data_IF_440891185786
#
_entry.id   IF_440891185786
#
_cell.length_a   1.000
_cell.length_b   1.000
_cell.length_c   1.000
_cell.angle_alpha   90.00
_cell.angle_beta   90.00
_cell.angle_gamma   90.00
#
_symmetry.space_group_name_H-M   'P 1'
#
loop_
_entity.id
_entity.type
_entity.pdbx_description
1 polymer ?
#
# COMPACT_ATOMS: atom_id res chain seq x y z
N UNK A 1 36.16 12.27 -18.59
CA UNK A 1 34.52 12.71 -18.44
C UNK A 1 34.05 11.11 -17.87
N UNK A 2 33.74 11.33 -17.17
CA UNK A 2 32.33 10.22 -16.60
C UNK A 2 31.02 10.40 -17.49
N UNK A 3 30.90 9.80 -18.53
CA UNK A 3 29.50 9.60 -18.98
C UNK A 3 28.41 9.31 -18.27
N UNK A 4 27.40 10.22 -17.24
CA UNK A 4 26.66 9.85 -16.37
C UNK A 4 25.64 9.06 -17.60
N UNK A 5 25.89 7.97 -17.55
CA UNK A 5 24.98 6.91 -18.67
C UNK A 5 23.35 7.38 -17.38
N UNK A 6 22.42 8.81 -17.93
CA UNK A 6 21.18 8.70 -17.53
C UNK A 6 20.45 6.99 -17.90
N UNK A 7 20.58 6.16 -17.00
CA UNK A 7 19.56 5.33 -17.38
C UNK A 7 18.15 5.61 -17.51
N UNK A 8 17.60 5.99 -18.56
CA UNK A 8 15.89 6.45 -18.59
C UNK A 8 15.31 5.20 -17.55
N UNK A 9 14.97 4.91 -16.74
CA UNK A 9 14.11 3.93 -15.28
C UNK A 9 13.39 3.58 -16.67
N UNK A 10 13.46 2.62 -16.69
CA UNK A 10 12.74 1.01 -17.46
C UNK A 10 11.50 1.45 -17.13
N UNK A 11 10.45 1.45 -17.86
CA UNK A 11 8.91 2.08 -17.57
C UNK A 11 9.07 0.19 -17.70
N UNK A 12 8.55 -0.50 -16.54
CA UNK A 12 8.13 -1.64 -16.59
C UNK A 12 6.73 -1.53 -17.55
N UNK A 13 5.45 -0.60 -17.22
CA UNK A 13 4.70 -1.09 -17.91
C UNK A 13 3.90 0.84 -17.59
N UNK A 14 3.30 0.88 -18.30
CA UNK A 14 2.00 1.95 -18.38
C UNK A 14 0.85 1.81 -19.11
N UNK A 15 0.15 1.48 -18.44
CA UNK A 15 -1.48 1.47 -18.42
C UNK A 15 -2.79 2.04 -18.42
N UNK A 16 -3.19 2.68 -19.84
CA UNK A 16 -4.04 3.53 -19.71
C UNK A 16 -5.42 3.14 -19.61
N UNK A 17 -6.79 3.57 -19.75
CA UNK A 17 -7.96 3.02 -19.14
C UNK A 17 -8.18 2.31 -18.11
N UNK A 18 -7.65 2.28 -16.91
CA UNK A 18 -7.92 1.75 -15.57
C UNK A 18 -8.56 2.74 -14.64
N UNK A 19 -9.62 2.01 -14.25
CA UNK A 19 -10.64 3.00 -13.07
C UNK A 19 -9.67 2.26 -11.64
N UNK A 20 -9.93 3.25 -11.18
CA UNK A 20 -9.34 3.83 -9.40
C UNK A 20 -10.42 3.42 -8.22
N UNK A 21 -10.45 2.45 -7.90
CA UNK A 21 -11.80 2.22 -6.87
C UNK A 21 -10.83 2.09 -5.46
N UNK A 22 -11.53 2.74 -4.26
CA UNK A 22 -11.30 2.64 -3.00
C UNK A 22 -12.84 1.76 -2.48
N UNK A 23 -12.73 0.77 -1.35
CA UNK A 23 -13.74 0.18 -0.96
C UNK A 23 -14.79 -0.90 -2.38
N UNK A 24 -15.71 -0.15 -2.74
CA UNK A 24 -17.13 -0.62 -3.61
C UNK A 24 -17.15 0.58 -4.76
N UNK A 25 -16.26 2.12 -4.50
CA UNK A 25 -16.54 3.00 -4.90
C UNK A 25 -15.41 3.76 -5.69
N UNK A 26 -15.96 3.99 -7.01
CA UNK A 26 -14.86 4.53 -8.07
C UNK A 26 -14.59 5.73 -7.71
N UNK A 27 -13.43 5.95 -7.44
CA UNK A 27 -12.32 7.05 -6.89
C UNK A 27 -12.05 7.99 -8.34
N UNK A 28 -11.34 7.40 -9.20
CA UNK A 28 -11.15 8.16 -10.19
C UNK A 28 -10.72 7.32 -11.57
N UNK A 29 -10.42 7.60 -12.90
CA UNK A 29 -10.20 6.73 -14.23
C UNK A 29 -8.51 7.72 -14.56
N UNK A 30 -7.79 6.56 -15.10
CA UNK A 30 -6.70 7.63 -15.39
C UNK A 30 -5.40 6.44 -16.47
N UNK A 31 -4.39 6.73 -15.97
CA UNK A 31 -3.37 5.81 -16.56
C UNK A 31 -2.39 5.38 -15.33
N UNK A 32 -2.11 4.36 -15.42
CA UNK A 32 -1.31 3.76 -14.01
C UNK A 32 0.17 3.47 -14.52
N UNK A 33 1.40 3.78 -14.36
CA UNK A 33 3.01 3.51 -14.40
C UNK A 33 3.10 3.25 -13.81
N UNK A 34 3.88 1.72 -13.76
CA UNK A 34 5.43 1.09 -13.17
C UNK A 34 6.23 1.54 -13.90
N UNK A 35 7.20 1.88 -12.77
CA UNK A 35 9.10 1.82 -13.49
C UNK A 35 9.48 1.59 -12.04
N UNK A 36 10.79 1.61 -12.09
CA UNK A 36 11.81 1.26 -11.16
C UNK A 36 11.88 1.97 -10.12
N UNK A 37 11.38 3.61 -10.26
CA UNK A 37 11.76 4.13 -8.67
C UNK A 37 10.25 4.68 -8.37
N UNK A 38 9.03 4.18 -9.13
CA UNK A 38 7.73 4.32 -8.18
C UNK A 38 6.40 3.51 -8.96
N UNK A 39 5.47 3.56 -8.26
CA UNK A 39 4.67 3.07 -8.95
C UNK A 39 3.15 4.33 -8.36
N UNK A 40 2.99 4.87 -10.13
CA UNK A 40 2.15 6.09 -10.08
C UNK A 40 0.93 5.99 -10.49
N UNK A 41 0.11 6.74 -10.36
CA UNK A 41 -1.33 7.13 -10.71
C UNK A 41 -1.72 8.56 -11.19
N UNK A 42 -2.13 8.44 -12.43
CA UNK A 42 -1.91 9.86 -13.59
C UNK A 42 -3.70 9.90 -13.89
N UNK A 43 -4.25 10.80 -12.72
CA UNK A 43 -6.11 10.35 -13.12
C UNK A 43 -6.21 11.45 -13.70
N UNK A 44 -7.73 11.60 -13.70
CA UNK A 44 -8.39 13.08 -13.92
C UNK A 44 -8.75 13.95 -12.90
N UNK A 45 -9.00 13.13 -11.67
CA UNK A 45 -8.99 13.78 -10.73
C UNK A 45 -8.20 13.80 -9.42
N UNK A 46 -7.20 12.87 -9.43
CA UNK A 46 -5.66 12.63 -8.54
C UNK A 46 -4.69 12.22 -9.38
N UNK A 47 -3.80 12.66 -8.65
CA UNK A 47 -2.29 12.28 -9.19
C UNK A 47 -1.53 12.03 -7.93
N UNK A 48 -0.80 10.66 -7.61
CA UNK A 48 -0.06 10.75 -6.84
C UNK A 48 1.10 9.57 -7.02
N UNK A 49 1.80 9.28 -6.34
CA UNK A 49 3.24 8.32 -6.49
C UNK A 49 3.70 7.98 -5.36
N UNK A 50 4.11 6.30 -5.89
CA UNK A 50 4.02 5.72 -4.34
C UNK A 50 5.28 4.82 -4.86
N UNK A 51 6.53 5.12 -3.30
CA UNK A 51 7.76 4.50 -3.35
C UNK A 51 7.29 2.59 -2.87
N UNK A 52 8.07 2.24 -3.24
CA UNK A 52 7.90 0.67 -3.53
C UNK A 52 8.09 0.21 -2.14
N UNK A 53 8.97 0.78 -1.30
CA UNK A 53 8.62 0.15 0.04
C UNK A 53 7.04 0.77 1.37
N UNK A 54 6.83 1.25 0.54
CA UNK A 54 5.14 1.75 1.38
C UNK A 54 4.01 1.01 0.95
N UNK A 55 4.44 0.10 -0.38
CA UNK A 55 3.28 -1.12 -0.96
C UNK A 55 3.36 -1.87 0.01
N UNK A 56 3.11 -2.47 0.95
CA UNK A 56 2.96 -3.45 1.75
C UNK A 56 2.46 -4.74 1.14
N UNK A 57 0.98 -4.75 0.33
CA UNK A 57 0.82 -5.90 -0.44
C UNK A 57 -0.15 -5.48 -1.61
N UNK A 58 0.23 -6.55 -2.49
CA UNK A 58 -0.72 -6.40 -4.08
C UNK A 58 -1.04 -7.45 -4.51
N UNK A 59 -1.98 -7.92 -4.77
CA UNK A 59 -2.58 -8.77 -5.45
C UNK A 59 -3.23 -8.83 -6.47
N UNK A 60 -3.60 -9.87 -7.36
CA UNK A 60 -5.03 -9.97 -8.27
C UNK A 60 -5.74 -10.90 -8.16
N UNK A 61 -7.53 -10.17 -8.56
CA UNK A 61 -8.67 -10.96 -8.86
C UNK A 61 -8.96 -11.02 -9.99
N UNK A 62 -9.11 -12.23 -10.54
CA UNK A 62 -9.69 -12.25 -11.86
C UNK A 62 -11.22 -13.21 -12.01
N UNK A 63 -11.26 -13.66 -10.93
CA UNK A 63 -13.03 -14.13 -11.21
C UNK A 63 -13.76 -14.08 -9.89
N UNK A 64 -14.25 -12.67 -9.97
CA UNK A 64 -14.87 -12.33 -8.76
C UNK A 64 -16.18 -12.70 -8.65
N UNK A 65 -16.48 -13.96 -10.31
CA UNK A 65 -18.42 -14.43 -10.30
C UNK A 65 -18.12 -15.48 -9.85
N UNK A 66 -17.22 -16.14 -9.43
CA UNK A 66 -17.20 -17.84 -8.70
C UNK A 66 -17.89 -17.76 -7.47
N UNK A 67 -18.56 -17.74 -6.87
CA UNK A 67 -19.55 -17.83 -5.95
C UNK A 67 -19.55 -19.24 -5.21
N UNK A 68 -18.39 -19.59 -4.30
CA UNK A 68 -18.82 -20.96 -3.57
C UNK A 68 -20.06 -21.12 -3.28
N UNK A 69 -21.14 -21.99 -2.89
CA UNK A 69 -22.02 -22.72 -2.42
C UNK A 69 -22.76 -22.66 -1.22
N UNK A 70 -22.23 -21.26 -0.47
CA UNK A 70 -22.15 -21.31 0.61
C UNK A 70 -22.49 -19.73 1.37
N UNK A 71 -23.49 -19.68 2.58
CA UNK A 71 -24.89 -18.89 2.58
C UNK A 71 -23.87 -16.98 3.63
N UNK A 72 -22.63 -17.38 2.96
CA UNK A 72 -21.89 -15.95 3.87
C UNK A 72 -22.03 -14.88 2.91
N UNK A 73 -22.88 -13.83 3.35
CA UNK A 73 -22.73 -12.65 2.47
C UNK A 73 -21.40 -11.72 2.60
N UNK A 74 -20.44 -12.63 1.20
CA UNK A 74 -19.38 -11.42 1.20
C UNK A 74 -19.80 -10.78 -0.02
N UNK A 75 -19.72 -9.93 0.40
CA UNK A 75 -19.34 -8.43 -0.40
C UNK A 75 -18.29 -8.44 -1.54
N UNK A 76 -19.10 -9.40 -2.85
CA UNK A 76 -17.73 -9.86 -3.58
C UNK A 76 -17.69 -8.34 -4.67
N UNK A 77 -16.27 -7.43 -4.21
CA UNK A 77 -16.20 -6.81 -5.98
C UNK A 77 -15.98 -7.52 -7.40
N UNK A 78 -17.39 -6.65 -8.04
CA UNK A 78 -17.82 -8.01 -9.35
C UNK A 78 -16.40 -7.88 -10.57
N UNK A 79 -15.48 -6.96 -10.49
CA UNK A 79 -14.59 -6.43 -11.39
C UNK A 79 -13.19 -7.29 -11.13
N UNK A 80 -12.69 -7.70 -12.19
CA UNK A 80 -11.30 -8.53 -12.45
C UNK A 80 -10.08 -6.57 -12.16
N UNK A 81 -9.29 -7.17 -10.96
CA UNK A 81 -8.87 -5.80 -10.72
C UNK A 81 -7.46 -6.35 -9.71
N UNK A 82 -6.61 -5.47 -9.80
CA UNK A 82 -5.15 -5.24 -8.75
C UNK A 82 -5.83 -4.56 -7.84
N UNK A 83 -4.93 -5.35 -6.40
CA UNK A 83 -5.83 -4.65 -5.03
C UNK A 83 -4.33 -4.12 -4.91
N UNK A 84 -4.04 -3.18 -4.00
CA UNK A 84 -2.55 -2.69 -4.02
C UNK A 84 -2.79 -1.69 -2.53
N UNK A 85 -2.54 -2.22 -1.56
CA UNK A 85 -2.55 -2.25 0.07
C UNK A 85 -0.80 -0.78 0.28
N UNK A 86 -1.76 0.04 0.73
CA UNK A 86 -0.01 1.33 0.86
C UNK A 86 -0.22 1.55 2.40
N UNK A 87 1.09 1.59 2.98
CA UNK A 87 1.00 1.60 4.13
C UNK A 87 1.29 3.34 4.50
N UNK A 88 0.79 4.14 5.60
CA UNK A 88 0.87 5.63 5.61
C UNK A 88 -0.43 6.47 4.97
N UNK A 89 -0.39 7.71 5.83
CA UNK A 89 -1.29 8.69 5.34
C UNK A 89 -2.27 8.28 3.98
N UNK A 90 -3.18 8.90 3.90
CA UNK A 90 -4.26 8.69 2.45
C UNK A 90 -3.14 9.66 1.47
N UNK A 91 -3.36 8.97 0.21
CA UNK A 91 -2.14 9.48 -0.63
C UNK A 91 -3.11 10.86 -1.39
N UNK A 92 -4.27 11.22 -0.81
CA UNK A 92 -5.11 12.67 -1.27
C UNK A 92 -5.01 13.11 0.04
N UNK A 93 -5.48 14.55 0.28
CA UNK A 93 -6.32 15.18 1.29
C UNK A 93 -7.57 15.30 0.22
N UNK A 94 -8.92 14.90 0.59
CA UNK A 94 -10.30 15.42 0.24
C UNK A 94 -10.45 16.94 0.58
N UNK A 95 -10.20 17.42 -0.75
CA UNK A 95 -10.04 18.70 -1.09
C UNK A 95 -11.24 19.86 0.00
N UNK A 96 -10.11 19.79 1.40
CA UNK A 96 -10.97 20.97 2.27
C UNK A 96 -10.88 21.89 1.28
N UNK A 97 -12.11 22.93 0.67
CA UNK A 97 -11.82 24.41 0.46
C UNK A 97 -10.70 24.88 0.60
N UNK A 98 -10.31 25.59 -0.23
CA UNK A 98 -9.04 26.75 -0.27
C UNK A 98 -9.55 28.03 0.99
N UNK A 99 -8.97 27.63 1.90
CA UNK A 99 -8.20 28.74 2.70
C UNK A 99 -7.35 29.38 2.35
N UNK A 100 -8.00 30.42 1.05
CA UNK A 100 -6.82 31.14 0.94
C UNK A 100 -6.03 31.71 1.81
N UNK A 101 -4.62 30.83 1.85
CA UNK A 101 -3.82 32.02 2.72
C UNK A 101 -2.97 33.27 1.59
N UNK A 102 -3.13 34.48 1.38
CA UNK A 102 -3.14 35.44 1.07
C UNK A 102 -2.78 36.63 2.03
N UNK A 103 -1.39 36.16 2.29
CA UNK A 103 -1.12 37.77 3.09
C UNK A 103 -1.05 38.53 1.75
N UNK A 104 -1.67 39.57 1.33
CA UNK A 104 -1.32 40.79 0.40
C UNK A 104 -2.32 41.94 0.91
N UNK A 105 -1.94 43.09 0.97
CA UNK A 105 -2.15 44.26 1.71
C UNK A 105 -2.94 44.62 0.62
N UNK A 106 -4.36 44.97 0.71
CA UNK A 106 -4.81 45.83 0.26
C UNK A 106 -6.66 45.71 0.51
N UNK A 107 -6.94 47.15 0.84
CA UNK A 107 -7.85 47.29 1.62
C UNK A 107 -8.63 47.47 0.76
N UNK A 108 -10.20 46.87 0.20
CA UNK A 108 -11.55 47.83 -0.27
C UNK A 108 -11.93 48.32 0.95
N UNK A 109 -12.17 49.81 0.58
CA UNK A 109 -13.54 50.30 1.03
C UNK A 109 -14.79 50.23 0.88
N UNK A 110 -15.42 49.54 1.33
CA UNK A 110 -17.25 49.38 0.70
C UNK A 110 -17.85 49.58 2.23
N UNK A 111 -18.75 50.84 1.72
CA UNK A 111 -19.29 51.34 3.22
C UNK A 111 -20.24 50.64 4.02
N UNK A 112 -20.42 50.59 5.22
CA UNK A 112 -20.93 50.00 6.44
C UNK A 112 -22.45 50.52 6.36
N UNK A 113 -23.68 50.12 6.05
CA UNK A 113 -25.23 49.90 6.27
C UNK A 113 -25.47 49.74 7.90
N UNK A 114 -25.41 50.77 8.78
CA UNK A 114 -25.75 49.93 9.83
C UNK A 114 -27.16 49.50 9.92
N UNK A 115 -27.23 48.37 10.85
CA UNK A 115 -28.60 48.29 11.20
C UNK A 115 -28.65 47.25 12.34
N UNK A 116 -28.96 47.86 13.31
CA UNK A 116 -29.06 47.53 14.65
C UNK A 116 -30.14 46.53 15.06
N UNK A 117 -29.88 44.96 15.08
CA UNK A 117 -30.62 44.22 15.86
C UNK A 117 -30.06 43.12 16.15
N UNK A 118 -29.72 42.76 17.64
CA UNK A 118 -30.14 41.94 18.61
C UNK A 118 -29.31 40.81 18.38
N UNK A 119 -27.97 40.71 19.55
CA UNK A 119 -27.10 39.62 20.09
C UNK A 119 -27.66 38.50 20.01
N UNK A 120 -27.52 37.03 19.21
CA UNK A 120 -27.67 35.88 20.37
C UNK A 120 -26.37 35.44 19.72
N UNK A 121 -25.73 34.72 20.41
CA UNK A 121 -24.57 34.02 20.33
C UNK A 121 -24.60 32.61 20.09
N UNK A 122 -24.70 31.47 19.75
CA UNK A 122 -24.16 29.81 20.29
C UNK A 122 -23.96 29.55 18.76
N UNK A 123 -22.18 29.62 18.31
CA UNK A 123 -21.66 28.92 17.33
C UNK A 123 -21.02 27.36 17.92
N UNK A 124 -22.22 26.93 17.77
CA UNK A 124 -22.06 25.31 17.83
C UNK A 124 -21.10 24.49 16.81
N UNK A 125 -19.99 25.11 16.68
CA UNK A 125 -19.45 24.40 15.93
C UNK A 125 -18.97 23.03 16.12
N UNK A 126 -19.48 21.90 16.36
CA UNK A 126 -19.18 20.37 16.23
C UNK A 126 -18.20 20.22 15.66
N UNK A 127 -16.38 20.52 15.69
CA UNK A 127 -16.18 19.81 15.63
C UNK A 127 -16.07 18.35 15.98
N UNK A 128 -16.83 17.83 14.52
CA UNK A 128 -16.72 16.29 14.54
C UNK A 128 -14.83 15.45 14.57
N UNK A 129 -14.57 16.27 15.96
CA UNK A 129 -12.87 15.55 15.53
C UNK A 129 -13.01 14.02 15.90
N UNK A 130 -12.85 13.31 14.64
CA UNK A 130 -12.62 11.61 14.44
C UNK A 130 -11.91 11.21 15.68
N UNK A 131 -13.08 10.89 16.45
CA UNK A 131 -12.02 10.33 17.65
C UNK A 131 -11.33 8.70 17.21
N UNK A 132 -10.29 9.60 17.13
CA UNK A 132 -9.21 7.95 16.75
C UNK A 132 -8.80 7.59 18.43
N UNK A 133 -10.25 6.80 18.85
CA UNK A 133 -10.29 6.53 20.36
C UNK A 133 -9.56 5.16 20.11
N UNK A 134 -8.44 4.59 20.51
CA UNK A 134 -7.81 3.31 21.33
C UNK A 134 -7.35 2.68 19.94
N UNK A 135 -6.36 3.05 19.15
CA UNK A 135 -5.74 2.11 18.63
C UNK A 135 -4.24 1.89 19.55
N UNK A 136 -4.04 0.45 19.55
CA UNK A 136 -2.79 0.30 20.61
C UNK A 136 -1.59 0.85 19.71
N UNK A 137 -0.65 0.81 20.49
CA UNK A 137 0.21 2.23 19.94
C UNK A 137 1.27 1.09 19.22
N UNK A 138 1.44 -0.08 18.59
CA UNK A 138 1.73 -0.78 17.74
C UNK A 138 0.70 -1.31 16.53
N UNK A 139 -0.29 -0.29 16.31
CA UNK A 139 -1.12 -0.88 14.93
C UNK A 139 -0.39 0.14 14.20
N UNK A 140 0.15 -0.32 13.22
CA UNK A 140 1.03 0.49 11.80
C UNK A 140 -0.69 1.67 11.84
N UNK A 141 0.08 2.88 10.98
CA UNK A 141 -0.64 3.35 10.56
C UNK A 141 -2.24 3.19 9.76
N UNK A 142 -2.95 4.85 9.29
CA UNK A 142 -3.96 4.48 8.25
C UNK A 142 -3.55 3.89 7.54
N UNK A 143 -4.16 2.76 7.18
CA UNK A 143 -3.35 1.68 5.74
C UNK A 143 -4.49 2.16 4.56
N UNK A 144 -4.23 2.54 3.65
CA UNK A 144 -5.19 3.16 2.39
C UNK A 144 -4.69 1.52 1.08
N UNK A 145 -6.31 0.82 1.31
CA UNK A 145 -6.37 -0.01 0.19
C UNK A 145 -7.11 0.42 -1.28
N UNK A 146 -6.59 0.07 -2.05
CA UNK A 146 -6.87 0.67 -3.64
C UNK A 146 -7.04 -0.53 -4.61
N UNK A 147 -7.91 -0.09 -5.26
CA UNK A 147 -8.19 -1.40 -6.71
C UNK A 147 -8.15 -0.76 -7.61
N UNK A 148 -7.42 -1.51 -8.87
CA UNK A 148 -7.01 -0.81 -10.16
C UNK A 148 -8.06 -1.69 -10.98
N UNK A 149 -9.13 -1.37 -11.80
CA UNK A 149 -9.54 -2.59 -12.71
C UNK A 149 -9.29 -1.10 -14.23
N UNK A 150 -8.13 -2.11 -15.05
CA UNK A 150 -7.95 -2.21 -16.13
C UNK A 150 -9.29 -2.53 -17.26
N UNK A 151 -9.40 -1.73 -18.22
CA UNK A 151 -10.26 -1.99 -19.40
C UNK A 151 -10.23 -3.44 -19.92
N UNK A 152 -9.25 -4.00 -19.98
CA UNK A 152 -8.84 -4.80 -20.69
C UNK A 152 -8.03 -5.50 -19.24
N UNK A 153 -8.88 -7.29 -19.01
CA UNK A 153 -8.45 -8.29 -17.93
C UNK A 153 -6.93 -8.46 -18.02
N UNK A 154 -6.72 -8.70 -19.46
CA UNK A 154 -5.50 -9.51 -19.74
C UNK A 154 -4.26 -8.79 -19.34
N UNK A 155 -4.42 -7.46 -19.02
CA UNK A 155 -3.47 -7.14 -18.73
C UNK A 155 -2.64 -6.83 -17.04
N UNK A 156 -3.86 -7.65 -15.99
CA UNK A 156 -3.66 -7.88 -15.09
C UNK A 156 -2.37 -8.54 -14.74
N UNK A 157 -1.93 -9.70 -15.04
CA UNK A 157 -0.70 -10.62 -15.04
C UNK A 157 0.56 -9.45 -15.21
N UNK A 158 0.53 -8.94 -16.30
CA UNK A 158 1.42 -7.99 -16.75
C UNK A 158 1.53 -6.86 -15.63
N UNK A 159 0.72 -6.03 -15.09
CA UNK A 159 0.82 -4.78 -14.54
C UNK A 159 1.34 -5.90 -12.79
N UNK A 160 1.04 -6.74 -12.15
CA UNK A 160 1.29 -7.55 -11.16
C UNK A 160 2.96 -7.91 -11.29
N UNK A 161 3.55 -8.60 -12.20
CA UNK A 161 5.23 -8.65 -12.50
C UNK A 161 5.50 -7.95 -12.63
N UNK A 162 4.98 -6.73 -13.23
CA UNK A 162 5.85 -5.28 -13.12
C UNK A 162 6.18 -4.70 -11.98
N UNK A 163 4.91 -4.80 -11.04
CA UNK A 163 5.03 -4.44 -9.93
C UNK A 163 6.08 -4.84 -8.77
N UNK A 164 5.69 -6.65 -9.07
CA UNK A 164 6.96 -7.33 -7.83
C UNK A 164 7.88 -7.57 -8.34
N UNK A 165 8.29 -7.03 -9.95
CA UNK A 165 9.68 -6.71 -10.37
C UNK A 165 10.58 -5.67 -9.70
N UNK A 166 9.50 -4.89 -9.58
CA UNK A 166 9.99 -3.66 -9.58
C UNK A 166 9.93 -3.21 -7.75
N UNK A 167 9.30 -4.05 -6.98
CA UNK A 167 9.45 -3.97 -5.70
C UNK A 167 10.93 -4.97 -5.17
N UNK A 168 11.50 -6.04 -5.84
CA UNK A 168 12.44 -7.05 -6.03
C UNK A 168 13.59 -6.10 -6.02
N UNK A 169 13.59 -4.82 -6.72
CA UNK A 169 14.48 -4.27 -6.69
C UNK A 169 14.81 -2.99 -5.57
N UNK A 170 13.97 -2.68 -5.08
CA UNK A 170 14.00 -1.76 -4.07
C UNK A 170 13.97 -2.30 -2.42
N UNK A 171 14.26 -3.08 -2.07
CA UNK A 171 14.69 -3.40 -0.39
C UNK A 171 14.90 -2.29 0.29
N UNK A 172 14.39 -2.46 1.41
CA UNK A 172 14.73 -1.38 2.29
C UNK A 172 16.33 -1.63 2.38
N UNK A 173 16.65 -0.29 2.54
CA UNK A 173 18.37 -0.35 2.86
C UNK A 173 18.84 -0.69 4.39
N UNK A 174 17.62 -0.02 5.45
CA UNK A 174 17.87 -0.53 6.56
C UNK A 174 17.64 -1.60 7.13
N UNK A 175 17.79 -3.06 6.36
CA UNK A 175 17.18 -4.18 6.81
C UNK A 175 19.03 -4.96 6.30
N UNK A 176 20.12 -4.46 6.12
CA UNK A 176 21.07 -4.67 6.34
C UNK A 176 21.40 -5.59 7.37
N UNK A 177 20.88 -6.82 7.56
CA UNK A 177 21.62 -7.33 9.16
C UNK A 177 22.88 -6.76 8.65
N UNK A 178 23.18 -6.49 10.01
CA UNK A 178 24.73 -6.28 10.52
C UNK A 178 25.38 -7.60 10.70
N UNK A 179 26.17 -7.78 10.50
CA UNK A 179 27.34 -9.52 10.30
C UNK A 179 27.52 -9.36 12.11
N UNK A 180 26.79 -8.72 13.04
CA UNK A 180 26.73 -8.15 13.97
C UNK A 180 25.84 -9.33 14.86
N UNK A 181 24.79 -9.41 14.05
CA UNK A 181 23.44 -10.43 14.34
C UNK A 181 23.62 -12.06 14.20
N UNK A 182 24.58 -12.21 13.54
CA UNK A 182 24.92 -13.82 13.29
C UNK A 182 25.50 -14.25 14.42
N UNK A 183 26.20 -13.53 15.39
CA UNK A 183 27.07 -14.32 16.78
C UNK A 183 26.09 -14.79 17.74
N UNK A 184 25.47 -15.82 17.50
CA UNK A 184 24.68 -16.54 18.62
C UNK A 184 24.33 -18.35 17.57
N UNK A 185 25.27 -18.76 17.00
CA UNK A 185 25.67 -20.09 16.76
C UNK A 185 26.48 -21.25 17.63
N UNK A 186 26.18 -20.79 19.23
CA UNK A 186 26.71 -21.84 19.88
C UNK A 186 27.22 -22.94 19.16
N UNK A 187 28.18 -23.34 18.46
CA UNK A 187 28.67 -24.88 18.09
C UNK A 187 28.48 -25.94 19.62
N UNK A 188 27.61 -26.14 19.95
CA UNK A 188 27.69 -27.07 21.13
C UNK A 188 28.42 -28.32 20.21
N UNK A 189 29.69 -28.59 20.40
CA UNK A 189 30.28 -29.52 20.31
C UNK A 189 29.85 -30.49 21.16
N UNK A 190 28.93 -31.45 20.57
CA UNK A 190 28.40 -32.84 21.33
C UNK A 190 29.77 -33.97 21.11
N UNK A 191 30.81 -33.29 22.22
CA UNK A 191 32.01 -34.80 22.45
C UNK A 191 31.48 -36.08 22.68
N UNK A 192 31.00 -37.30 21.51
CA UNK A 192 30.74 -38.51 21.89
C UNK A 192 31.56 -38.86 22.29
N UNK A 193 32.08 -39.19 23.52
CA UNK A 193 33.22 -39.97 23.62
C UNK A 193 33.29 -41.39 23.70
N UNK A 194 34.08 -42.44 23.22
CA UNK A 194 34.11 -43.62 22.47
C UNK A 194 33.35 -44.28 23.59
N UNK A 195 32.48 -45.57 23.46
CA UNK A 195 32.96 -46.89 23.96
C UNK A 195 31.32 -47.61 23.45
N UNK A 196 30.63 -48.09 22.70
CA UNK A 196 30.36 -49.29 22.83
C UNK A 196 29.58 -49.92 21.34
N UNK A 197 30.51 -50.58 20.44
CA UNK A 197 29.57 -51.02 19.47
C UNK A 197 28.53 -52.16 19.68
N UNK A 198 27.23 -52.08 19.01
CA UNK A 198 26.56 -53.01 18.43
C UNK A 198 25.88 -52.80 17.12
N UNK A 199 26.51 -53.65 15.94
CA UNK A 199 25.89 -53.14 14.44
C UNK A 199 24.70 -53.93 14.60
N UNK A 200 23.62 -53.26 14.33
CA UNK A 200 22.24 -54.03 14.38
C UNK A 200 22.27 -54.35 13.35
N UNK A 201 22.68 -55.87 12.79
CA UNK A 201 22.26 -56.76 11.60
C UNK A 201 21.08 -56.75 11.37
N UNK A 202 20.39 -56.42 10.03
CA UNK A 202 18.96 -56.17 9.37
C UNK A 202 18.35 -57.42 9.41
N UNK A 203 18.98 -58.28 10.27
CA UNK A 203 18.25 -59.78 10.14
C UNK A 203 17.56 -60.63 10.53
N UNK A 204 17.25 -60.02 11.98
CA UNK A 204 16.59 -60.94 13.30
C UNK A 204 15.23 -60.71 13.34
N UNK A 205 14.36 -60.41 12.28
CA UNK A 205 13.06 -60.96 12.23
C UNK A 205 12.27 -61.77 11.81
N UNK A 206 12.90 -63.10 12.68
CA UNK A 206 12.22 -64.10 12.14
C UNK A 206 11.74 -65.54 13.67
N UNK A 207 10.59 -65.42 14.15
CA UNK A 207 9.89 -66.12 14.69
C UNK A 207 10.63 -65.98 16.23
N UNK A 208 9.08 -66.17 17.36
CA UNK A 208 8.38 -67.12 17.30
C UNK A 208 7.37 -66.19 18.43
#
# INVERSE_FOLDING_TARGET
MVQEIQMCPRVGVRQSGVTLFEGSSIIDNGTLTINEQCFRWDGQNRQFSVPYQQITLHAISKDPGRQPMSDHTTTTFSHPHMLVMIDGDRLWTPTLEQHTSNGDDTIPTEPMTVDETGSDAEDDLESEGTNSGGRASDCPGETTILRFVPTDANVLDTMYTALAECQALNPDVSEDLSPSDLEDVDEENEEYDAGNGYIRNPDQFADD
#
